data_IF_554814648030
#
_entry.id   IF_554814648030
#
_cell.length_a   1.000
_cell.length_b   1.000
_cell.length_c   1.000
_cell.angle_alpha   90.00
_cell.angle_beta   90.00
_cell.angle_gamma   90.00
#
_symmetry.space_group_name_H-M   'P 1'
#
loop_
_entity.id
_entity.type
_entity.pdbx_description
1 polymer ?
#
# COMPACT_ATOMS: atom_id res chain seq x y z
N UNK A 1 -14.32 13.47 -21.74
CA UNK A 1 -13.24 14.04 -21.25
C UNK A 1 -12.91 13.24 -19.89
N UNK A 2 -11.76 12.78 -19.94
CA UNK A 2 -11.07 11.71 -18.50
C UNK A 2 -10.40 13.39 -17.91
N UNK A 3 -11.08 12.98 -16.27
CA UNK A 3 -11.05 13.46 -15.53
C UNK A 3 -10.04 13.05 -14.22
N UNK A 4 -10.14 11.95 -14.26
CA UNK A 4 -8.48 11.27 -13.19
C UNK A 4 -7.99 9.93 -14.29
N UNK A 5 -6.63 9.66 -14.53
CA UNK A 5 -6.14 8.97 -15.15
C UNK A 5 -5.20 8.03 -14.55
N UNK A 6 -5.18 6.68 -14.06
CA UNK A 6 -4.44 6.48 -13.50
C UNK A 6 -3.40 5.11 -13.94
N UNK A 7 -2.08 5.37 -14.28
CA UNK A 7 -1.57 4.55 -14.82
C UNK A 7 -0.12 3.65 -14.42
N UNK A 8 -0.82 1.71 -13.79
CA UNK A 8 0.55 1.56 -13.26
C UNK A 8 0.86 1.55 -11.67
N UNK A 9 -0.43 2.47 -11.32
CA UNK A 9 -0.25 2.75 -9.80
C UNK A 9 0.30 1.91 -9.04
N UNK A 10 1.50 1.74 -8.12
CA UNK A 10 1.84 1.05 -7.21
C UNK A 10 2.26 1.62 -6.11
N UNK A 11 2.14 0.67 -4.56
CA UNK A 11 2.43 1.26 -3.35
C UNK A 11 3.13 -0.15 -2.81
N UNK A 12 4.41 -0.08 -2.11
CA UNK A 12 4.83 -0.66 -1.16
C UNK A 12 5.14 0.21 0.39
N UNK A 13 4.92 -1.04 0.98
CA UNK A 13 5.14 -0.28 2.63
C UNK A 13 6.38 -1.28 2.99
N UNK A 14 6.98 -0.84 3.55
CA UNK A 14 8.53 -1.71 4.60
C UNK A 14 7.77 -1.75 5.67
N UNK A 15 7.82 -2.75 6.52
CA UNK A 15 7.76 -2.95 7.75
C UNK A 15 8.82 -3.47 8.56
N UNK A 16 9.64 -3.22 9.37
CA UNK A 16 10.39 -3.75 10.35
C UNK A 16 9.47 -4.66 11.18
N UNK A 17 9.91 -5.87 11.13
CA UNK A 17 9.85 -7.44 11.74
C UNK A 17 10.64 -7.48 13.12
N UNK A 18 9.76 -6.86 14.58
CA UNK A 18 10.22 -7.16 15.57
C UNK A 18 10.02 -8.82 15.84
N UNK A 19 11.36 -9.54 16.30
CA UNK A 19 11.51 -10.46 16.82
C UNK A 19 11.15 -10.39 18.48
N UNK A 20 9.73 -11.13 19.12
CA UNK A 20 9.97 -11.08 20.23
C UNK A 20 11.01 -11.74 21.45
N UNK A 21 10.97 -10.67 22.47
CA UNK A 21 12.25 -10.97 23.85
C UNK A 21 13.47 -9.78 23.71
N UNK A 22 14.40 -10.09 24.98
CA UNK A 22 15.72 -9.50 24.69
C UNK A 22 16.47 -9.68 23.52
N UNK A 23 16.84 -10.94 23.15
CA UNK A 23 17.18 -11.39 22.23
C UNK A 23 17.00 -11.07 20.61
N UNK A 24 15.66 -10.96 20.32
CA UNK A 24 15.01 -10.26 19.34
C UNK A 24 15.25 -8.42 19.28
N UNK A 25 15.17 -8.25 20.37
CA UNK A 25 15.68 -6.67 20.66
C UNK A 25 17.14 -6.37 20.06
N UNK A 26 18.21 -7.09 20.81
CA UNK A 26 19.68 -6.80 20.67
C UNK A 26 19.49 -7.04 19.24
N UNK A 27 19.29 -8.39 18.52
CA UNK A 27 19.14 -8.74 16.93
C UNK A 27 18.65 -7.46 15.51
N UNK A 28 17.72 -7.09 16.99
CA UNK A 28 16.78 -5.56 15.85
C UNK A 28 18.22 -4.61 15.73
N UNK A 29 18.77 -4.06 16.60
CA UNK A 29 19.49 -3.35 16.59
C UNK A 29 21.07 -3.51 15.76
N UNK A 30 21.37 -4.57 15.66
CA UNK A 30 22.51 -5.29 14.28
C UNK A 30 22.51 -5.29 13.03
N UNK A 31 20.79 -6.69 13.01
CA UNK A 31 20.38 -6.52 11.91
C UNK A 31 18.98 -6.99 11.63
N UNK A 32 18.23 -5.21 11.34
CA UNK A 32 16.92 -5.27 11.66
C UNK A 32 16.49 -6.15 9.74
N UNK A 33 15.25 -6.63 10.74
CA UNK A 33 14.54 -7.45 9.33
C UNK A 33 13.23 -6.71 9.01
N UNK A 34 13.63 -6.33 7.32
CA UNK A 34 12.48 -5.90 6.80
C UNK A 34 11.63 -6.71 5.78
N UNK A 35 10.61 -6.26 5.83
CA UNK A 35 9.96 -6.95 5.01
C UNK A 35 8.95 -5.98 4.30
N UNK A 36 8.86 -6.06 2.91
CA UNK A 36 7.98 -5.63 2.51
C UNK A 36 6.75 -5.88 1.88
N UNK A 37 5.34 -4.89 2.09
CA UNK A 37 3.81 -5.46 1.46
C UNK A 37 3.22 -4.55 0.72
N UNK A 38 3.05 -5.37 -0.15
CA UNK A 38 2.72 -4.73 -1.90
C UNK A 38 0.98 -4.52 -1.29
N UNK A 39 1.00 -2.89 -1.21
CA UNK A 39 -0.49 -2.33 -0.58
C UNK A 39 -1.31 -2.20 -1.69
N UNK A 40 -0.76 -1.28 -3.08
CA UNK A 40 -1.28 -1.16 -4.44
C UNK A 40 -0.28 -2.02 -5.50
N UNK A 41 -1.43 -2.76 -5.96
CA UNK A 41 -0.33 -3.61 -7.31
C UNK A 41 -1.04 -3.29 -8.45
N UNK A 42 -0.03 -2.08 -9.28
CA UNK A 42 -0.16 -2.45 -10.77
C UNK A 42 -1.69 -2.21 -11.11
N UNK A 43 -2.37 -0.89 -10.61
CA UNK A 43 -4.03 -0.44 -10.69
C UNK A 43 -3.56 0.63 -11.75
N UNK A 44 -4.69 0.54 -12.68
CA UNK A 44 -4.92 1.51 -14.29
C UNK A 44 -6.03 1.55 -14.54
N UNK A 45 -7.20 2.79 -14.52
CA UNK A 45 -8.23 3.11 -14.45
C UNK A 45 -8.03 4.44 -14.63
N UNK A 46 -9.38 4.96 -15.30
CA UNK A 46 -9.84 6.38 -16.01
C UNK A 46 -11.07 6.54 -15.09
N UNK A 47 -11.25 7.59 -14.84
CA UNK A 47 -12.70 8.02 -14.38
C UNK A 47 -13.22 9.66 -15.43
N UNK A 48 -14.10 10.00 -15.89
CA UNK A 48 -14.74 10.87 -16.54
C UNK A 48 -15.29 11.85 -16.03
N UNK A 49 -15.24 12.93 -16.11
CA UNK A 49 -15.96 13.72 -15.42
C UNK A 49 -17.11 13.87 -15.15
N UNK A 50 -17.52 13.88 -13.60
CA UNK A 50 -18.96 13.94 -13.35
C UNK A 50 -19.54 12.78 -13.06
N UNK A 51 -18.56 11.12 -13.29
CA UNK A 51 -18.46 9.84 -12.20
C UNK A 51 -18.19 9.82 -11.49
N UNK A 52 -19.23 9.34 -10.48
CA UNK A 52 -18.97 8.41 -9.03
C UNK A 52 -17.99 6.94 -9.31
N UNK A 53 -16.97 7.49 -8.15
CA UNK A 53 -15.85 5.56 -8.35
C UNK A 53 -16.34 5.59 -7.08
N UNK A 54 -16.62 4.20 -7.08
CA UNK A 54 -16.40 3.26 -5.35
C UNK A 54 -15.59 2.35 -4.85
N UNK A 55 -14.47 2.05 -4.38
CA UNK A 55 -13.67 1.49 -4.26
C UNK A 55 -14.59 0.47 -2.88
N UNK A 56 -14.48 -1.00 -3.53
CA UNK A 56 -15.20 -2.02 -2.34
C UNK A 56 -13.96 -3.39 -2.28
N UNK A 57 -13.96 -4.16 -1.22
CA UNK A 57 -13.14 -5.13 -0.72
C UNK A 57 -13.00 -4.90 0.42
N UNK A 58 -12.18 -6.27 1.34
CA UNK A 58 -11.65 -6.57 2.31
C UNK A 58 -11.14 -5.62 2.94
N UNK A 59 -10.96 -5.44 4.22
CA UNK A 59 -9.68 -4.59 5.02
C UNK A 59 -8.91 -5.26 4.71
N UNK A 60 -7.30 -3.74 4.47
CA UNK A 60 -6.44 -4.49 3.94
C UNK A 60 -6.63 -4.67 2.64
N UNK A 61 -7.39 -4.67 1.89
CA UNK A 61 -7.26 -4.43 0.12
C UNK A 61 -6.48 -3.07 -0.52
N UNK A 62 -6.16 -2.06 0.35
CA UNK A 62 -5.76 -1.38 -0.60
C UNK A 62 -6.52 0.08 -0.37
N UNK A 63 -7.90 0.05 -0.57
CA UNK A 63 -8.98 1.00 -0.52
C UNK A 63 -8.62 2.16 -0.58
N UNK A 64 -8.02 2.79 1.21
CA UNK A 64 -7.86 3.95 1.45
C UNK A 64 -6.26 3.96 1.30
N UNK A 65 -5.17 3.28 0.71
CA UNK A 65 -4.20 4.18 0.19
C UNK A 65 -4.22 4.02 -0.82
N UNK A 66 -4.72 3.61 -1.94
CA UNK A 66 -5.23 4.10 -3.27
C UNK A 66 -5.76 5.48 -3.08
N UNK A 67 -6.81 5.92 -2.53
CA UNK A 67 -7.54 6.95 -2.52
C UNK A 67 -6.49 8.25 -1.82
N UNK A 68 -5.54 7.77 -1.25
CA UNK A 68 -4.34 8.83 -0.66
C UNK A 68 -3.78 8.84 -1.78
N UNK A 69 -3.86 8.48 -2.50
CA UNK A 69 -1.91 8.61 -3.72
C UNK A 69 -3.05 9.00 -5.15
N UNK A 70 -4.23 9.27 -5.26
CA UNK A 70 -5.09 10.06 -6.33
C UNK A 70 -5.03 11.46 -6.20
#
# INVERSE_FOLDING_TARGET
MKMITVEHLQKNFVKTIKEPGLKGAFRSFFHPKRQVFEAVKDLSFEVPKGQILGFIGANGAGKSTTIKML
#
